data_IF_322266230000
#
_entry.id   IF_322266230000
#
_cell.length_a   1.000
_cell.length_b   1.000
_cell.length_c   1.000
_cell.angle_alpha   90.00
_cell.angle_beta   90.00
_cell.angle_gamma   90.00
#
_symmetry.space_group_name_H-M   'P 1'
#
loop_
_entity.id
_entity.type
_entity.pdbx_description
1 polymer ?
#
# COMPACT_ATOMS: atom_id res chain seq x y z
N UNK A 1 1.18 -28.29 27.90
CA UNK A 1 0.80 -28.09 26.82
C UNK A 1 2.12 -28.70 25.46
N UNK A 2 1.38 -29.73 24.50
CA UNK A 2 2.39 -30.51 23.57
C UNK A 2 3.05 -29.78 22.90
N UNK A 3 4.16 -30.06 22.12
CA UNK A 3 5.15 -29.26 21.38
C UNK A 3 4.17 -28.66 20.19
N UNK A 4 3.27 -29.62 19.62
CA UNK A 4 2.53 -29.35 18.17
C UNK A 4 1.63 -28.13 18.91
N UNK A 5 0.84 -28.24 19.96
CA UNK A 5 0.29 -26.86 20.37
C UNK A 5 0.61 -25.40 20.82
N UNK A 6 1.81 -25.92 21.09
CA UNK A 6 2.98 -24.59 21.10
C UNK A 6 3.00 -23.76 19.89
N UNK A 7 3.53 -24.65 18.68
CA UNK A 7 3.71 -24.27 17.59
C UNK A 7 2.64 -23.92 16.57
N UNK A 8 1.44 -24.51 16.83
CA UNK A 8 0.11 -24.02 16.15
C UNK A 8 -0.40 -22.51 16.64
N UNK A 9 -0.13 -22.25 18.24
CA UNK A 9 -0.51 -21.06 18.94
C UNK A 9 0.84 -20.05 18.28
N UNK A 10 2.10 -20.21 18.22
CA UNK A 10 3.27 -19.30 17.88
C UNK A 10 2.42 -19.01 15.93
N UNK A 11 2.40 -19.68 15.90
CA UNK A 11 1.88 -19.61 13.94
C UNK A 11 0.81 -18.68 14.07
N UNK A 12 -0.18 -18.55 14.92
CA UNK A 12 -1.53 -18.18 14.80
C UNK A 12 -1.40 -16.90 15.05
N UNK A 13 -0.71 -16.18 16.26
CA UNK A 13 -0.33 -15.33 16.80
C UNK A 13 0.97 -14.48 15.71
N UNK A 14 1.85 -15.49 15.14
CA UNK A 14 2.60 -14.60 13.57
C UNK A 14 1.86 -14.19 12.53
N UNK A 15 0.71 -14.46 12.19
CA UNK A 15 -0.32 -14.71 11.32
C UNK A 15 -1.10 -13.38 11.95
N UNK A 16 -2.26 -13.25 12.88
CA UNK A 16 -2.20 -11.72 13.67
C UNK A 16 -1.07 -10.84 13.87
N UNK A 17 -0.68 -11.07 14.42
CA UNK A 17 0.35 -9.72 14.46
C UNK A 17 1.24 -9.09 13.15
N UNK A 18 0.66 -10.01 11.92
CA UNK A 18 1.30 -9.44 10.59
C UNK A 18 -0.06 -8.55 10.31
N UNK A 19 -1.05 -9.08 10.29
CA UNK A 19 -2.48 -8.39 9.63
C UNK A 19 -2.54 -7.89 10.32
N UNK A 20 -2.36 -7.08 11.77
CA UNK A 20 -2.90 -6.18 12.33
C UNK A 20 -1.56 -4.90 12.08
N UNK A 21 -0.52 -5.44 11.71
CA UNK A 21 0.59 -4.40 11.10
C UNK A 21 -0.16 -4.11 9.61
N UNK A 22 -0.53 -4.78 8.57
CA UNK A 22 -1.28 -4.63 7.39
C UNK A 22 -2.06 -3.63 7.64
N UNK A 23 -3.17 -3.35 8.73
CA UNK A 23 -4.23 -2.98 8.74
C UNK A 23 -3.90 -1.52 8.94
N UNK A 24 -2.85 -1.61 10.24
CA UNK A 24 -2.39 0.14 10.21
C UNK A 24 -1.55 0.46 9.10
N UNK A 25 -1.25 0.32 8.06
CA UNK A 25 -1.05 0.55 6.82
C UNK A 25 -2.31 1.12 5.70
N UNK A 26 -3.60 0.06 6.05
CA UNK A 26 -4.58 0.67 5.66
C UNK A 26 -5.05 1.99 6.24
N UNK A 27 -5.00 2.17 7.67
CA UNK A 27 -5.04 2.91 8.40
C UNK A 27 -4.19 4.41 7.75
N UNK A 28 -3.24 4.47 7.67
CA UNK A 28 -2.25 5.32 7.25
C UNK A 28 -3.09 5.50 5.66
N UNK A 29 -3.23 4.99 4.94
CA UNK A 29 -3.90 5.34 3.33
C UNK A 29 -5.25 5.56 3.84
N UNK A 30 -5.95 5.43 4.13
CA UNK A 30 -7.07 5.92 4.42
C UNK A 30 -6.91 7.32 5.08
N UNK A 31 -6.53 8.31 5.93
CA UNK A 31 -5.97 8.80 6.09
C UNK A 31 -5.29 10.06 5.17
N UNK A 32 -4.44 9.32 4.31
CA UNK A 32 -3.41 9.76 3.50
C UNK A 32 -4.82 10.55 2.66
N UNK A 33 -5.36 9.34 1.90
CA UNK A 33 -6.78 9.45 0.85
C UNK A 33 -7.80 10.79 1.23
N UNK A 34 -7.77 10.03 2.72
CA UNK A 34 -9.15 10.82 2.71
C UNK A 34 -8.85 12.88 2.96
N UNK A 35 -7.22 12.76 3.16
CA UNK A 35 -6.93 14.27 3.23
C UNK A 35 -7.26 14.87 1.79
N UNK A 36 -6.97 14.31 0.43
CA UNK A 36 -6.89 14.32 -1.08
C UNK A 36 -8.25 14.53 -1.42
N UNK A 37 -9.78 13.36 -0.95
CA UNK A 37 -10.21 13.35 -1.66
C UNK A 37 -11.50 14.72 -1.02
N UNK A 38 -10.92 14.77 0.39
CA UNK A 38 -11.72 16.17 1.10
C UNK A 38 -11.06 17.49 0.87
N UNK A 39 -9.84 17.30 0.61
CA UNK A 39 -9.29 18.62 0.72
C UNK A 39 -9.49 19.20 -1.08
N UNK A 40 -9.73 19.05 -1.70
CA UNK A 40 -10.32 19.23 -3.16
C UNK A 40 -9.47 19.36 -3.82
N UNK A 41 -7.96 19.79 -3.64
CA UNK A 41 -7.17 20.91 -4.32
C UNK A 41 -6.01 19.66 -5.23
N UNK A 42 -6.19 18.26 -4.47
CA UNK A 42 -5.00 17.61 -4.96
C UNK A 42 -5.07 17.17 -6.26
N UNK A 43 -6.20 17.17 -7.14
CA UNK A 43 -5.96 16.48 -8.33
C UNK A 43 -5.09 17.87 -9.31
N UNK A 44 -5.74 19.08 -9.33
CA UNK A 44 -5.25 20.25 -9.94
C UNK A 44 -4.18 20.43 -9.22
N UNK A 45 -3.21 20.51 -8.13
CA UNK A 45 -2.08 20.67 -7.55
C UNK A 45 -1.19 19.75 -7.63
N UNK A 46 -1.54 18.73 -8.52
CA UNK A 46 -0.74 17.32 -8.48
C UNK A 46 0.52 17.89 -9.57
N UNK A 47 0.86 18.94 -10.65
CA UNK A 47 1.33 18.90 -11.66
C UNK A 47 2.74 19.45 -10.81
N UNK A 48 2.15 20.40 -9.65
CA UNK A 48 3.17 21.22 -9.36
C UNK A 48 4.36 20.20 -8.35
N UNK A 49 3.14 19.12 -7.62
CA UNK A 49 4.13 18.47 -7.21
C UNK A 49 5.34 17.50 -7.85
N UNK A 50 4.45 16.94 -8.94
CA UNK A 50 5.50 16.33 -10.50
C UNK A 50 6.02 16.82 -10.80
N UNK A 51 6.47 17.98 -11.13
CA UNK A 51 7.30 18.76 -11.49
C UNK A 51 8.68 19.39 -10.35
N UNK A 52 8.19 18.94 -9.32
CA UNK A 52 9.12 18.96 -7.50
C UNK A 52 9.84 18.14 -7.88
N UNK A 53 9.39 16.97 -7.76
CA UNK A 53 9.69 15.44 -8.02
C UNK A 53 10.50 15.09 -8.98
N UNK A 54 10.12 15.62 -10.37
CA UNK A 54 11.23 15.86 -11.45
C UNK A 54 12.44 16.68 -11.36
N UNK A 55 12.72 17.58 -10.45
CA UNK A 55 13.59 18.61 -10.39
C UNK A 55 14.97 18.22 -10.04
N UNK A 56 14.77 17.14 -9.37
CA UNK A 56 16.01 16.56 -8.56
C UNK A 56 16.03 15.03 -8.58
N UNK A 57 15.22 14.77 -9.10
CA UNK A 57 15.13 12.85 -9.60
C UNK A 57 16.50 12.33 -10.01
N UNK A 58 16.94 11.01 -9.24
CA UNK A 58 18.51 10.53 -9.48
C UNK A 58 18.22 9.64 -10.50
N UNK A 59 17.01 8.91 -10.84
CA UNK A 59 16.43 8.45 -11.79
C UNK A 59 16.25 8.70 -13.22
N UNK A 60 17.13 8.34 -14.49
CA UNK A 60 16.76 9.61 -15.31
C UNK A 60 15.27 9.09 -16.08
N UNK A 61 15.22 7.26 -16.08
CA UNK A 61 13.70 7.39 -16.59
C UNK A 61 12.35 7.68 -15.79
N UNK A 62 12.68 7.84 -14.67
CA UNK A 62 11.43 8.43 -13.71
C UNK A 62 11.11 9.70 -14.13
N UNK A 63 12.50 10.33 -13.88
CA UNK A 63 12.34 12.49 -14.43
C UNK A 63 11.98 12.18 -15.81
N UNK A 64 12.19 11.33 -17.09
CA UNK A 64 11.79 11.44 -18.61
C UNK A 64 10.13 11.16 -18.21
N UNK A 65 10.08 10.44 -17.41
CA UNK A 65 8.61 9.57 -17.37
C UNK A 65 7.57 10.79 -16.92
N UNK A 66 8.33 11.59 -15.53
CA UNK A 66 7.56 12.46 -15.39
C UNK A 66 7.29 13.76 -16.28
N UNK A 67 7.92 14.07 -16.89
CA UNK A 67 8.47 15.74 -17.56
C UNK A 67 7.63 15.08 -18.71
N UNK A 68 7.60 14.19 -19.37
CA UNK A 68 6.75 13.84 -20.73
C UNK A 68 5.53 13.44 -20.71
N UNK A 69 5.47 12.44 -19.66
CA UNK A 69 4.07 11.82 -19.29
C UNK A 69 3.29 12.44 -18.02
N UNK A 70 3.77 12.35 -16.72
CA UNK A 70 2.99 11.95 -15.86
C UNK A 70 2.19 14.06 -15.91
N UNK A 71 3.36 14.95 -16.03
CA UNK A 71 3.06 16.44 -15.40
C UNK A 71 2.29 16.76 -16.77
N UNK A 72 2.16 16.66 -18.07
CA UNK A 72 1.06 17.00 -18.69
C UNK A 72 0.05 16.32 -18.72
N UNK A 73 -0.37 14.89 -18.00
CA UNK A 73 -1.60 14.33 -17.87
C UNK A 73 -2.17 14.49 -16.24
N UNK A 74 -1.77 15.23 -15.42
CA UNK A 74 -1.27 15.55 -14.14
C UNK A 74 -2.61 15.57 -13.38
N UNK A 75 -3.42 15.52 -13.98
CA UNK A 75 -5.31 15.71 -13.64
C UNK A 75 -5.75 13.92 -13.58
N UNK A 76 -5.02 13.69 -14.60
CA UNK A 76 -5.66 12.13 -14.46
C UNK A 76 -4.70 10.79 -13.74
N UNK A 77 -3.29 11.52 -13.27
CA UNK A 77 -2.74 10.83 -12.25
C UNK A 77 -2.82 10.90 -11.18
N UNK A 78 -3.39 12.45 -10.76
CA UNK A 78 -3.92 13.14 -9.52
C UNK A 78 -5.38 11.73 -9.44
N UNK A 79 -6.15 11.57 -10.25
CA UNK A 79 -7.49 10.92 -10.14
C UNK A 79 -7.08 9.55 -9.51
N UNK A 80 -5.89 8.90 -10.21
CA UNK A 80 -5.76 7.82 -10.35
C UNK A 80 -4.67 7.63 -8.94
N UNK A 81 -3.99 8.38 -8.58
CA UNK A 81 -3.01 8.33 -7.50
C UNK A 81 -4.36 8.46 -6.22
N UNK A 82 -4.98 9.81 -6.16
CA UNK A 82 -6.24 9.83 -5.02
C UNK A 82 -7.08 8.52 -5.03
N UNK A 83 -7.37 8.27 -6.24
CA UNK A 83 -8.62 6.72 -5.87
C UNK A 83 -7.59 5.62 -5.45
N UNK A 84 -6.80 4.85 -6.13
CA UNK A 84 -5.86 4.56 -5.77
C UNK A 84 -5.00 4.36 -4.56
N UNK A 85 -5.13 5.35 -3.97
CA UNK A 85 -4.62 4.95 -2.19
C UNK A 85 -5.95 5.01 -1.29
N UNK A 86 -7.13 5.66 -1.92
CA UNK A 86 -8.30 4.94 -0.89
C UNK A 86 -8.85 3.88 -1.75
N UNK A 87 -9.15 3.30 -2.16
CA UNK A 87 -9.39 2.02 -2.60
C UNK A 87 -8.57 0.91 -2.49
N UNK A 88 -6.77 1.32 -2.14
CA UNK A 88 -5.98 0.71 -1.63
C UNK A 88 -6.88 -0.14 -0.13
N UNK A 89 -6.70 0.81 0.37
CA UNK A 89 -6.99 1.48 2.16
C UNK A 89 -8.26 0.47 2.19
N UNK A 90 -9.30 0.91 1.25
CA UNK A 90 -10.51 0.18 2.15
C UNK A 90 -10.34 -1.34 1.31
N UNK A 91 -9.61 -1.72 0.58
CA UNK A 91 -9.55 -3.37 0.66
C UNK A 91 -8.92 -3.70 1.63
N UNK A 92 -7.40 -3.56 1.82
CA UNK A 92 -6.75 -3.75 3.01
C UNK A 92 -7.51 -3.60 4.50
N UNK A 93 -8.20 -2.83 4.82
CA UNK A 93 -8.92 -2.34 5.79
C UNK A 93 -9.75 -3.34 6.10
N UNK A 94 -11.06 -3.94 4.72
CA UNK A 94 -11.82 -5.08 5.06
C UNK A 94 -11.71 -5.80 5.03
N UNK A 95 -10.19 -6.46 4.06
CA UNK A 95 -9.66 -7.59 4.36
C UNK A 95 -9.27 -8.05 5.17
N UNK A 96 -8.29 -6.93 6.11
CA UNK A 96 -7.46 -7.55 7.50
C UNK A 96 -8.55 -7.61 8.32
N UNK A 97 -9.45 -6.73 8.27
CA UNK A 97 -10.49 -6.52 9.35
C UNK A 97 -11.03 -8.26 9.48
N UNK A 98 -12.09 -8.50 8.40
CA UNK A 98 -12.62 -9.44 8.32
C UNK A 98 -11.90 -10.52 8.73
N UNK A 99 -10.47 -10.87 8.14
CA UNK A 99 -9.81 -12.16 8.74
C UNK A 99 -9.17 -12.09 10.23
N UNK A 100 -9.26 -10.95 10.52
CA UNK A 100 -9.15 -10.74 12.27
C UNK A 100 -9.86 -11.00 13.26
N UNK A 101 -11.43 -10.69 12.66
CA UNK A 101 -13.02 -10.84 13.39
C UNK A 101 -13.81 -12.42 13.46
N UNK A 102 -12.80 -12.94 12.19
CA UNK A 102 -13.55 -14.32 11.92
C UNK A 102 -12.91 -15.59 12.46
N UNK A 103 -13.51 -16.08 12.90
CA UNK A 103 -12.59 -17.52 14.00
C UNK A 103 -11.79 -18.59 12.65
N UNK A 104 -12.38 -18.52 11.89
CA UNK A 104 -11.94 -19.60 10.71
C UNK A 104 -11.53 -18.67 9.19
N UNK A 105 -10.42 -19.29 8.50
CA UNK A 105 -10.17 -18.84 7.45
C UNK A 105 -11.07 -18.39 6.19
N UNK A 106 -10.61 -17.65 5.61
CA UNK A 106 -11.58 -17.15 4.44
C UNK A 106 -10.61 -16.26 2.91
N UNK A 107 -10.99 -17.51 2.03
CA UNK A 107 -10.50 -16.93 0.62
C UNK A 107 -10.97 -15.61 0.24
N UNK A 108 -12.20 -15.24 0.41
CA UNK A 108 -12.44 -13.74 -0.41
C UNK A 108 -11.80 -12.59 0.15
N UNK A 109 -12.14 -13.03 1.78
CA UNK A 109 -11.25 -11.63 2.69
C UNK A 109 -9.71 -11.50 2.42
N UNK A 110 -9.16 -13.05 2.10
CA UNK A 110 -7.61 -13.26 1.84
C UNK A 110 -7.32 -12.18 0.63
N UNK A 111 -8.05 -12.42 -0.74
CA UNK A 111 -8.16 -12.26 -2.10
C UNK A 111 -8.27 -10.59 -1.86
N UNK A 112 -9.28 -10.02 -1.07
CA UNK A 112 -9.92 -8.50 -0.92
C UNK A 112 -8.35 -8.07 -0.26
N UNK A 113 -7.84 -8.69 0.84
CA UNK A 113 -6.95 -8.35 1.60
C UNK A 113 -5.74 -8.09 0.12
N UNK A 114 -5.39 -9.02 -0.19
CA UNK A 114 -4.28 -8.76 -1.57
C UNK A 114 -4.26 -8.23 -2.22
N UNK A 115 -5.71 -7.67 -3.03
CA UNK A 115 -6.10 -6.76 -3.87
C UNK A 115 -5.55 -5.79 -3.16
N UNK A 116 -5.32 -5.09 -2.03
CA UNK A 116 -5.64 -3.88 -1.28
C UNK A 116 -3.89 -4.03 -1.21
N UNK A 117 -3.12 -4.53 -1.11
CA UNK A 117 -1.86 -5.03 -0.92
C UNK A 117 -1.16 -4.52 -2.25
N UNK A 118 -1.49 -5.02 -3.29
CA UNK A 118 -0.98 -5.19 -4.84
C UNK A 118 -1.04 -3.59 -5.06
N UNK A 119 -2.14 -2.91 -4.70
CA UNK A 119 -2.34 -1.62 -5.08
C UNK A 119 -1.36 -0.79 -4.19
N UNK A 120 -0.83 -1.23 -2.72
CA UNK A 120 -0.28 -0.47 -1.36
C UNK A 120 0.90 -0.33 -2.35
N UNK A 121 1.73 -1.73 -2.48
CA UNK A 121 2.87 -2.38 -3.18
C UNK A 121 3.38 -1.36 -4.48
N UNK A 122 2.31 -1.39 -5.25
CA UNK A 122 3.07 -0.79 -6.84
C UNK A 122 2.83 0.82 -6.12
N UNK A 123 1.63 1.72 -5.60
CA UNK A 123 1.99 3.15 -5.25
C UNK A 123 3.13 3.17 -3.95
N UNK A 124 3.52 2.63 -3.04
CA UNK A 124 5.07 2.50 -2.27
C UNK A 124 6.06 2.56 -3.13
N UNK A 125 6.24 1.85 -4.02
CA UNK A 125 7.35 1.77 -5.00
C UNK A 125 7.65 3.09 -6.22
N UNK A 126 5.95 3.49 -6.69
CA UNK A 126 6.14 4.45 -7.56
C UNK A 126 6.28 5.87 -6.41
N UNK A 127 5.61 6.17 -5.57
CA UNK A 127 6.32 7.36 -4.90
C UNK A 127 7.62 7.10 -4.09
N UNK A 128 8.18 6.34 -3.70
CA UNK A 128 9.68 5.76 -3.63
C UNK A 128 10.68 5.79 -4.77
N UNK A 129 10.14 5.72 -6.20
CA UNK A 129 10.98 6.34 -7.14
C UNK A 129 11.14 7.43 -7.37
N UNK A 130 10.18 8.30 -7.01
CA UNK A 130 9.24 9.61 -7.45
C UNK A 130 9.85 10.55 -6.53
N UNK A 131 10.15 9.87 -5.65
CA UNK A 131 9.84 11.15 -4.31
C UNK A 131 10.94 10.81 -3.05
N UNK A 132 11.60 9.32 -3.05
CA UNK A 132 11.81 9.10 -1.98
C UNK A 132 13.40 9.82 -1.57
N UNK A 133 14.14 10.28 -2.61
CA UNK A 133 15.37 11.16 -3.07
C UNK A 133 15.32 12.45 -2.18
N UNK A 134 13.89 13.16 -1.53
CA UNK A 134 13.57 14.24 -0.74
C UNK A 134 13.78 14.03 0.44
N UNK A 135 14.05 12.94 1.39
CA UNK A 135 14.06 12.87 2.77
C UNK A 135 14.48 11.63 3.02
N UNK A 136 15.17 10.89 3.91
CA UNK A 136 15.37 9.55 4.41
C UNK A 136 14.03 8.93 4.89
N UNK A 137 13.05 10.12 5.47
CA UNK A 137 11.70 9.26 5.83
C UNK A 137 10.59 8.82 5.05
N UNK A 138 11.01 10.02 3.84
CA UNK A 138 10.19 9.67 2.44
C UNK A 138 10.69 8.54 2.15
N UNK A 139 11.72 7.87 1.85
CA UNK A 139 12.06 6.72 1.43
C UNK A 139 12.00 5.66 2.09
N UNK A 140 12.65 5.78 3.63
CA UNK A 140 12.17 4.61 4.48
C UNK A 140 10.65 4.39 4.66
N UNK A 141 9.70 5.38 4.56
CA UNK A 141 8.48 4.89 4.79
C UNK A 141 7.48 3.82 3.28
N UNK A 142 8.13 3.93 2.67
CA UNK A 142 8.06 3.65 1.35
C UNK A 142 8.19 2.29 1.07
N UNK A 143 9.79 2.19 1.36
CA UNK A 143 10.32 1.30 1.45
C UNK A 143 9.80 0.15 2.44
N UNK A 144 9.90 0.27 3.64
CA UNK A 144 9.22 -0.50 4.55
C UNK A 144 7.52 -0.73 4.78
N UNK A 145 7.31 0.16 3.78
CA UNK A 145 5.46 -0.38 3.19
C UNK A 145 5.41 -1.10 2.62
N UNK A 146 6.37 -1.13 1.36
CA UNK A 146 6.93 -1.75 0.42
C UNK A 146 7.09 -3.33 0.58
N UNK A 147 7.85 -3.60 1.74
CA UNK A 147 8.57 -4.48 2.14
C UNK A 147 7.31 -5.58 2.82
N UNK A 148 6.84 -4.86 3.97
CA UNK A 148 6.07 -5.54 4.67
C UNK A 148 4.83 -6.22 4.05
N UNK A 149 4.15 -4.86 2.74
CA UNK A 149 2.93 -5.70 1.92
C UNK A 149 3.74 -6.69 1.23
N UNK A 150 4.92 -7.21 0.42
CA UNK A 150 5.15 -8.37 -0.08
C UNK A 150 5.33 -9.12 0.94
N UNK A 151 6.08 -9.40 2.27
CA UNK A 151 5.70 -10.42 3.11
C UNK A 151 4.38 -10.59 3.25
N UNK A 152 2.95 -9.90 3.47
CA UNK A 152 1.59 -10.15 3.65
C UNK A 152 1.53 -10.68 2.80
N UNK A 153 1.50 -10.04 1.55
CA UNK A 153 1.15 -10.78 0.05
C UNK A 153 1.62 -12.31 -0.43
N UNK A 154 2.97 -12.89 0.56
CA UNK A 154 3.35 -14.38 -0.17
C UNK A 154 3.08 -14.74 0.61
N UNK A 155 2.29 -14.44 2.30
CA UNK A 155 1.97 -15.00 3.49
C UNK A 155 0.54 -15.94 2.98
N UNK A 156 0.14 -14.76 2.46
CA UNK A 156 -1.88 -15.06 1.87
C UNK A 156 -1.80 -15.62 0.90
N UNK A 157 -0.73 -15.54 -0.01
CA UNK A 157 -1.24 -16.48 -1.57
C UNK A 157 -0.95 -17.80 -1.17
N UNK A 158 0.11 -17.99 -0.40
CA UNK A 158 0.86 -19.27 0.28
C UNK A 158 -0.56 -20.17 1.30
N UNK A 159 -1.16 -19.48 1.79
CA UNK A 159 -2.37 -19.36 2.81
C UNK A 159 -4.23 -19.71 1.74
N UNK A 160 -3.70 -19.70 0.67
CA UNK A 160 -5.12 -19.90 -0.09
C UNK A 160 -5.11 -21.14 -0.90
N UNK A 161 -6.23 -21.79 -0.19
CA UNK A 161 -6.56 -22.97 -0.49
C UNK A 161 -7.77 -23.28 -1.74
N UNK A 162 -7.22 -23.24 -3.16
CA UNK A 162 -8.36 -23.44 -4.07
C UNK A 162 -8.94 -24.30 -3.73
N UNK A 163 -9.81 -24.90 -3.64
CA UNK A 163 -10.71 -26.13 -3.16
C UNK A 163 -11.63 -26.14 -4.65
#
# INVERSE_FOLDING_TARGET
MSNKQVSYLSNKNFFNGLILILLAHGLIWLRSSYGKLYGGKFVDELGKTLAFFASKNPYPLVKDFLQNTAIPNSKLFGNLTMWGEFLSALAIILGASYLLIKKSWDNRAAIVLISGLLGGIFLNMVFWLSAGWMSPSTESVNLIMFITQLIGVSVLIKSLSFK
#
